data_IF_517059449120
#
_entry.id   IF_517059449120
#
_cell.length_a   1.000
_cell.length_b   1.000
_cell.length_c   1.000
_cell.angle_alpha   90.00
_cell.angle_beta   90.00
_cell.angle_gamma   90.00
#
_symmetry.space_group_name_H-M   'P 1'
#
loop_
_entity.id
_entity.type
_entity.pdbx_description
1 polymer ?
#
# COMPACT_ATOMS: atom_id res chain seq x y z
N UNK A 1 -12.36 -7.25 8.49
CA UNK A 1 -11.68 -7.25 7.27
C UNK A 1 -10.98 -5.85 6.73
N UNK A 2 -12.19 -5.64 6.67
CA UNK A 2 -12.82 -4.03 5.75
C UNK A 2 -12.67 -2.72 6.65
N UNK A 3 -11.33 -1.88 7.36
CA UNK A 3 -10.41 -2.25 6.86
C UNK A 3 -8.67 -2.30 7.92
N UNK A 4 -9.73 -3.07 8.89
CA UNK A 4 -9.25 -3.79 10.00
C UNK A 4 -7.86 -4.66 9.98
N UNK A 5 -8.13 -5.33 8.81
CA UNK A 5 -7.02 -6.26 8.25
C UNK A 5 -6.08 -5.40 7.85
N UNK A 6 -6.01 -4.54 6.79
CA UNK A 6 -5.13 -3.62 5.77
C UNK A 6 -4.21 -3.16 7.30
N UNK A 7 -5.01 -2.31 8.05
CA UNK A 7 -4.81 -1.55 9.42
C UNK A 7 -3.29 -2.76 10.43
N UNK A 8 -4.34 -3.27 10.72
CA UNK A 8 -2.98 -4.33 11.05
C UNK A 8 -1.75 -4.91 10.45
N UNK A 9 -2.39 -5.08 8.56
CA UNK A 9 -0.98 -5.55 8.19
C UNK A 9 0.08 -4.63 7.83
N UNK A 10 -0.32 -3.61 7.65
CA UNK A 10 0.51 -2.39 7.59
C UNK A 10 1.50 -1.71 9.14
N UNK A 11 1.25 -1.90 9.89
CA UNK A 11 1.62 -1.60 11.32
C UNK A 11 2.48 -3.11 11.60
N UNK A 12 2.38 -4.43 11.42
CA UNK A 12 2.76 -5.33 11.91
C UNK A 12 3.97 -5.37 10.79
N UNK A 13 3.50 -5.29 9.46
CA UNK A 13 4.86 -4.92 8.44
C UNK A 13 6.14 -3.54 9.40
N UNK A 14 5.93 -2.84 10.17
CA UNK A 14 6.62 -2.23 10.52
C UNK A 14 6.75 -2.37 11.66
N UNK A 15 6.68 -3.09 12.30
CA UNK A 15 7.02 -3.82 13.63
C UNK A 15 7.65 -4.99 13.22
N UNK A 16 7.51 -5.94 11.91
CA UNK A 16 8.74 -6.71 11.69
C UNK A 16 9.91 -5.86 11.22
N UNK A 17 9.86 -4.59 10.18
CA UNK A 17 11.13 -4.52 9.86
C UNK A 17 11.76 -4.01 11.50
N UNK A 18 11.31 -3.30 12.05
CA UNK A 18 11.77 -2.93 13.62
C UNK A 18 12.44 -4.17 14.46
N UNK A 19 11.79 -5.09 14.38
CA UNK A 19 12.42 -6.42 15.01
C UNK A 19 13.54 -7.23 14.43
N UNK A 20 13.95 -6.88 13.32
CA UNK A 20 14.63 -7.51 12.49
C UNK A 20 15.80 -6.45 12.42
N UNK A 21 15.66 -5.39 12.85
CA UNK A 21 17.10 -4.26 13.18
C UNK A 21 17.15 -3.32 11.91
N UNK A 22 16.60 -4.19 11.01
CA UNK A 22 16.86 -3.07 9.54
C UNK A 22 16.36 -1.83 9.74
N UNK A 23 17.49 -0.80 9.11
CA UNK A 23 17.25 0.34 9.04
C UNK A 23 17.15 1.34 7.83
N UNK A 24 16.38 1.12 7.10
CA UNK A 24 16.53 1.90 5.82
C UNK A 24 16.61 3.31 5.74
N UNK A 25 17.14 3.92 4.55
CA UNK A 25 17.50 5.51 4.29
C UNK A 25 16.15 6.24 4.76
N UNK A 26 15.59 5.94 4.60
CA UNK A 26 14.14 6.96 4.59
C UNK A 26 13.42 6.14 5.19
N UNK A 27 12.28 7.65 6.11
CA UNK A 27 11.41 7.14 6.88
C UNK A 27 10.13 6.74 6.32
N UNK A 28 9.92 4.95 7.31
CA UNK A 28 8.91 4.55 6.55
C UNK A 28 7.69 5.19 7.75
N UNK A 29 6.58 4.94 7.66
CA UNK A 29 5.14 5.84 8.32
C UNK A 29 3.78 4.75 8.20
N UNK A 30 3.67 4.39 9.31
CA UNK A 30 2.41 3.79 8.96
C UNK A 30 1.30 5.07 9.37
N UNK A 31 0.29 5.32 8.35
CA UNK A 31 -1.11 5.92 8.59
C UNK A 31 -2.23 5.31 8.91
N UNK A 32 -3.20 5.61 9.58
CA UNK A 32 -4.30 4.75 10.23
C UNK A 32 -5.76 6.09 9.43
N UNK A 33 -6.17 5.42 8.58
CA UNK A 33 -6.80 6.66 8.03
C UNK A 33 -7.96 6.56 8.85
N UNK A 34 -8.55 7.85 9.00
CA UNK A 34 -9.96 8.06 10.11
C UNK A 34 -10.95 8.65 8.34
N UNK A 35 -11.99 7.68 8.70
CA UNK A 35 -13.33 8.59 8.10
C UNK A 35 -13.24 8.60 6.55
N UNK A 36 -12.87 7.33 6.30
CA UNK A 36 -12.53 6.70 4.61
C UNK A 36 -14.26 6.69 4.26
N UNK A 37 -15.02 5.87 4.72
CA UNK A 37 -16.49 5.43 4.19
C UNK A 37 -17.22 6.76 4.06
N UNK A 38 -16.84 7.59 5.00
CA UNK A 38 -17.89 9.30 4.94
C UNK A 38 -17.10 10.23 4.17
N UNK A 39 -16.03 9.84 2.89
CA UNK A 39 -15.90 11.06 1.82
C UNK A 39 -14.32 10.62 2.25
N UNK A 40 -13.49 10.21 2.89
CA UNK A 40 -12.16 10.37 2.84
C UNK A 40 -11.05 11.23 3.67
N UNK A 41 -11.76 12.15 4.58
CA UNK A 41 -11.62 13.06 5.16
C UNK A 41 -10.01 13.02 5.79
N UNK A 42 -9.95 11.81 5.93
CA UNK A 42 -8.47 11.55 6.79
C UNK A 42 -7.46 11.88 5.72
N UNK A 43 -7.02 10.93 4.86
CA UNK A 43 -6.61 11.78 3.46
C UNK A 43 -6.23 12.56 3.17
N UNK A 44 -7.92 13.55 2.75
CA UNK A 44 -7.84 14.67 2.30
C UNK A 44 -7.06 15.51 3.49
N UNK A 45 -7.16 15.24 4.52
CA UNK A 45 -6.53 16.15 5.62
C UNK A 45 -4.88 15.89 5.82
N UNK A 46 -4.29 14.55 5.53
CA UNK A 46 -3.57 14.21 5.68
C UNK A 46 -2.12 15.08 4.20
N UNK A 47 -2.96 14.99 3.17
CA UNK A 47 -2.47 15.83 2.16
C UNK A 47 -2.32 16.77 2.19
N UNK A 48 -3.47 17.72 3.41
CA UNK A 48 -3.15 18.90 3.04
C UNK A 48 -2.24 19.48 3.88
N UNK A 49 -2.28 18.83 5.07
CA UNK A 49 -1.38 19.68 6.08
C UNK A 49 0.39 18.85 5.87
N UNK A 50 0.28 17.92 4.91
CA UNK A 50 1.88 17.46 4.63
C UNK A 50 2.28 17.81 3.19
N UNK A 51 1.45 19.16 2.66
CA UNK A 51 1.10 19.20 1.12
C UNK A 51 2.93 20.00 0.83
N UNK A 52 3.57 20.98 1.89
CA UNK A 52 4.72 21.34 1.14
C UNK A 52 5.90 19.62 1.42
N UNK A 53 5.91 19.02 1.71
CA UNK A 53 6.42 17.78 1.85
C UNK A 53 6.33 16.86 1.27
N UNK A 54 5.02 16.86 0.15
CA UNK A 54 4.76 15.63 -0.85
C UNK A 54 5.94 15.40 -1.63
N UNK A 55 6.53 16.61 -2.25
CA UNK A 55 7.55 15.62 -3.27
C UNK A 55 8.45 14.69 -2.60
N UNK A 56 8.62 14.98 -1.38
CA UNK A 56 9.54 13.84 -0.25
C UNK A 56 8.70 12.45 -0.13
N UNK A 57 7.98 12.69 -0.56
CA UNK A 57 7.01 11.08 -0.40
C UNK A 57 6.93 10.31 -1.66
N UNK A 58 8.03 9.29 -1.34
CA UNK A 58 8.58 8.68 -2.49
C UNK A 58 7.39 7.25 -2.93
N UNK A 59 6.46 6.32 -2.25
CA UNK A 59 5.70 6.34 -2.12
C UNK A 59 4.44 5.63 -1.14
N UNK A 60 3.58 5.80 -1.53
CA UNK A 60 2.55 5.61 -0.41
C UNK A 60 1.66 3.85 -0.81
N UNK A 61 1.57 3.54 0.12
CA UNK A 61 0.91 2.05 0.25
C UNK A 61 -0.70 1.59 0.40
N UNK A 62 -1.59 1.15 0.44
CA UNK A 62 -2.61 1.13 0.75
C UNK A 62 -3.58 -0.37 0.48
N UNK A 63 -3.82 -0.98 1.51
CA UNK A 63 -4.57 -2.40 1.15
C UNK A 63 -5.88 -2.23 2.13
N UNK A 64 -7.14 -2.17 1.56
CA UNK A 64 -8.65 -1.98 1.25
C UNK A 64 -9.28 -3.16 0.78
N UNK A 65 -8.79 -3.74 0.26
CA UNK A 65 -9.73 -4.80 -0.66
C UNK A 65 -9.92 -6.55 -0.01
N UNK A 66 -9.27 -6.55 0.99
CA UNK A 66 -8.98 -7.28 2.76
C UNK A 66 -7.78 -8.30 2.29
N UNK A 67 -7.71 -8.97 3.43
CA UNK A 67 -5.86 -9.66 3.53
C UNK A 67 -6.57 -11.00 2.90
N UNK A 68 -6.24 -11.40 2.17
CA UNK A 68 -6.81 -12.77 1.72
C UNK A 68 -5.55 -13.00 0.73
N UNK A 69 -5.26 -14.34 0.01
CA UNK A 69 -4.30 -14.86 -0.68
C UNK A 69 -3.54 -14.00 -1.75
N UNK A 70 -2.70 -13.81 -1.22
CA UNK A 70 -1.61 -12.49 -2.27
C UNK A 70 -1.15 -13.09 -3.79
N UNK A 71 -1.90 -12.33 -4.38
CA UNK A 71 -1.71 -12.84 -6.24
C UNK A 71 -0.21 -12.12 -6.53
N UNK A 72 -0.19 -10.92 -6.12
CA UNK A 72 0.95 -9.77 -6.71
C UNK A 72 0.66 -8.18 -5.85
N UNK A 73 1.00 -7.39 -6.80
CA UNK A 73 0.96 -5.86 -6.18
C UNK A 73 0.34 -4.68 -7.53
N UNK A 74 -0.14 -3.76 -7.62
CA UNK A 74 -0.39 -2.88 -8.66
C UNK A 74 0.25 -1.50 -8.00
N UNK A 75 1.18 -0.90 -9.26
CA UNK A 75 1.25 0.28 -9.18
C UNK A 75 1.16 1.32 -10.15
N UNK A 76 0.52 2.49 -9.41
CA UNK A 76 0.79 3.70 -10.20
C UNK A 76 1.95 4.32 -10.24
N UNK A 77 2.60 4.49 -11.11
CA UNK A 77 3.98 5.64 -11.31
C UNK A 77 4.25 6.08 -12.38
N UNK A 78 5.17 6.68 -12.46
CA UNK A 78 5.98 7.40 -13.55
C UNK A 78 6.02 6.43 -14.86
N UNK A 79 6.81 6.81 -16.00
CA UNK A 79 7.95 5.93 -17.05
C UNK A 79 8.90 5.40 -15.90
N UNK A 80 9.22 3.79 -16.38
CA UNK A 80 9.44 2.94 -15.99
C UNK A 80 9.33 2.11 -14.74
N UNK A 81 8.15 3.15 -14.01
CA UNK A 81 8.00 2.63 -12.54
C UNK A 81 7.35 0.93 -12.54
N UNK A 82 6.78 0.79 -13.37
CA UNK A 82 6.31 -0.95 -13.77
C UNK A 82 7.54 -1.78 -13.67
N UNK A 83 8.61 -1.32 -14.67
CA UNK A 83 9.45 -2.30 -14.60
C UNK A 83 10.58 -2.33 -13.26
N UNK A 84 10.51 -1.27 -12.65
CA UNK A 84 11.18 -1.11 -11.19
C UNK A 84 10.29 -1.97 -10.50
N UNK A 85 8.70 -1.74 -10.50
CA UNK A 85 7.98 -2.58 -9.54
C UNK A 85 8.15 -4.17 -9.94
N UNK A 86 8.69 -4.50 -11.04
CA UNK A 86 8.53 -6.05 -11.79
C UNK A 86 10.06 -6.62 -11.26
N UNK A 87 10.58 -5.77 -10.89
CA UNK A 87 12.26 -5.76 -10.49
C UNK A 87 12.28 -6.02 -8.85
N UNK A 88 11.11 -6.14 -8.09
CA UNK A 88 10.89 -5.62 -6.65
C UNK A 88 10.21 -6.91 -6.39
N UNK A 89 9.30 -7.31 -7.62
CA UNK A 89 8.60 -8.38 -7.45
C UNK A 89 9.18 -9.50 -7.75
N UNK A 90 10.52 -9.87 -7.98
CA UNK A 90 11.79 -11.18 -8.25
C UNK A 90 11.95 -11.28 -6.53
N UNK A 91 12.02 -10.69 -5.84
CA UNK A 91 12.03 -11.23 -4.68
C UNK A 91 10.67 -11.97 -3.48
N UNK A 92 9.80 -12.13 -4.87
CA UNK A 92 8.79 -12.81 -4.45
C UNK A 92 8.61 -13.83 -4.47
N UNK A 93 10.34 -14.23 -5.57
CA UNK A 93 9.55 -15.58 -6.36
C UNK A 93 9.22 -16.97 -5.16
N UNK A 94 9.99 -16.84 -4.15
CA UNK A 94 9.25 -17.88 -3.20
C UNK A 94 8.01 -18.11 -2.65
N UNK A 95 7.63 -17.19 -2.51
CA UNK A 95 5.86 -17.18 -2.76
C UNK A 95 5.28 -17.13 -4.05
N UNK A 96 5.41 -17.48 -4.78
CA UNK A 96 4.40 -17.42 -6.14
C UNK A 96 4.04 -16.10 -6.37
N UNK A 97 4.46 -15.19 -5.91
CA UNK A 97 3.52 -14.12 -6.04
C UNK A 97 4.47 -12.56 -6.33
N UNK A 98 4.54 -12.92 -8.06
CA UNK A 98 5.66 -12.64 -8.80
C UNK A 98 4.60 -10.95 -9.64
N UNK A 99 3.42 -11.50 -9.46
CA UNK A 99 2.54 -10.55 -10.92
C UNK A 99 2.34 -9.30 -10.24
N UNK A 100 2.54 -8.18 -11.21
CA UNK A 100 3.10 -6.70 -11.21
C UNK A 100 1.85 -5.94 -12.63
N UNK A 101 0.67 -5.31 -11.82
CA UNK A 101 0.56 -5.13 -13.10
C UNK A 101 0.10 -3.37 -12.89
N UNK A 102 -0.15 -2.29 -13.68
CA UNK A 102 -0.32 -0.93 -13.93
C UNK A 102 -1.75 -0.83 -12.82
N UNK A 103 -1.91 0.22 -12.33
CA UNK A 103 -2.53 0.63 -11.16
C UNK A 103 -2.77 0.29 -10.02
N UNK A 104 -2.10 0.81 -8.93
CA UNK A 104 -2.45 0.83 -7.79
C UNK A 104 -2.30 1.63 -6.43
N UNK A 105 -2.56 1.56 -5.52
CA UNK A 105 -3.07 2.41 -4.30
C UNK A 105 -5.07 2.40 -4.27
N UNK A 106 -5.25 3.55 -3.48
CA UNK A 106 -7.06 2.92 -3.40
C UNK A 106 -7.63 4.60 -2.74
N UNK A 107 -8.57 4.76 -2.52
CA UNK A 107 -9.15 5.63 -1.82
C UNK A 107 -8.61 6.74 -0.88
N UNK A 108 -7.50 6.18 0.36
CA UNK A 108 -6.92 6.87 1.10
C UNK A 108 -5.97 7.23 0.57
N UNK A 109 -5.16 6.56 -0.92
CA UNK A 109 -3.41 7.27 -1.00
C UNK A 109 -4.32 8.21 -2.38
N UNK A 110 -5.35 8.03 -3.11
CA UNK A 110 -5.74 8.62 -3.89
C UNK A 110 -5.52 10.05 -4.10
N UNK A 111 -5.68 10.90 -3.00
CA UNK A 111 -4.94 12.35 -2.73
C UNK A 111 -3.90 12.74 -2.91
N UNK A 112 -2.94 11.76 -2.58
CA UNK A 112 -1.57 11.98 -2.48
C UNK A 112 -1.09 11.72 -3.96
N UNK A 113 -1.58 10.59 -4.83
CA UNK A 113 -1.47 10.47 -6.29
C UNK A 113 -1.65 10.85 -7.14
N UNK A 114 -2.46 12.02 -6.87
CA UNK A 114 -3.15 12.89 -7.64
C UNK A 114 -2.19 14.31 -7.92
N UNK A 115 -1.28 14.24 -6.34
CA UNK A 115 -0.06 14.82 -6.52
C UNK A 115 1.11 14.49 -7.03
N UNK A 116 1.07 13.33 -7.41
CA UNK A 116 2.18 12.83 -8.17
C UNK A 116 2.88 11.59 -7.47
N UNK A 117 1.91 11.41 -5.99
CA UNK A 117 3.29 10.49 -5.45
C UNK A 117 2.60 8.97 -6.56
N UNK A 118 3.98 7.74 -6.31
CA UNK A 118 3.52 6.53 -6.58
C UNK A 118 3.15 5.99 -5.80
N UNK A 119 1.66 5.06 -5.92
CA UNK A 119 0.83 4.46 -4.89
C UNK A 119 1.17 3.02 -5.37
N UNK A 120 0.74 2.42 -4.65
CA UNK A 120 0.35 0.88 -4.35
C UNK A 120 0.03 -0.04 -3.57
N UNK A 121 -0.69 -1.33 -4.55
CA UNK A 121 -1.63 -1.89 -3.33
C UNK A 121 -1.75 -3.68 -3.53
N UNK A 122 -1.72 -4.08 -2.73
CA UNK A 122 -1.85 -5.53 -2.64
C UNK A 122 -2.76 -6.26 -3.84
N UNK A 123 -2.52 -7.18 -4.95
CA UNK A 123 -3.43 -8.12 -5.45
C UNK A 123 -3.59 -9.16 -5.12
N UNK A 124 -4.97 -9.14 -4.55
CA UNK A 124 -5.60 -10.26 -3.25
C UNK A 124 -6.56 -11.38 -4.27
N UNK A 125 -6.49 -12.41 -4.05
CA UNK A 125 -7.75 -13.17 -4.19
C UNK A 125 -8.80 -12.75 -3.88
N UNK A 126 -9.79 -11.68 -4.13
CA UNK A 126 -11.17 -11.14 -3.72
C UNK A 126 -12.55 -11.54 -3.97
N UNK A 127 -12.22 -12.68 -3.80
CA UNK A 127 -13.25 -13.39 -4.28
C UNK A 127 -14.41 -13.41 -3.06
N UNK A 128 -13.70 -13.53 -1.91
CA UNK A 128 -14.88 -13.85 -0.83
C UNK A 128 -15.17 -12.23 -0.43
N UNK A 129 -14.16 -11.25 -0.89
CA UNK A 129 -14.51 -10.00 -0.43
C UNK A 129 -15.97 -9.53 0.22
N UNK A 130 -16.51 -9.66 -0.74
CA UNK A 130 -17.80 -8.51 -1.26
C UNK A 130 -19.26 -9.59 -0.22
N UNK A 131 -18.46 -11.14 -0.25
CA UNK A 131 -19.09 -11.93 1.06
C UNK A 131 -19.33 -11.17 2.37
N UNK A 132 -18.73 -10.28 2.94
CA UNK A 132 -18.19 -9.78 4.18
C UNK A 132 -18.39 -8.22 4.12
N UNK A 133 -17.48 -7.85 3.20
CA UNK A 133 -17.67 -6.06 3.01
C UNK A 133 -19.03 -5.22 3.34
N UNK A 134 -18.56 -4.23 4.33
CA UNK A 134 -19.72 -3.61 4.56
C UNK A 134 -21.12 -4.09 5.52
N UNK A 135 -21.13 -6.22 5.99
CA UNK A 135 -22.08 -6.40 6.76
C UNK A 135 -21.62 -6.92 8.06
N UNK A 136 -22.74 -7.09 8.43
CA UNK A 136 -22.11 -7.66 10.34
C UNK A 136 -21.24 -8.69 10.00
N UNK A 137 -21.29 -9.18 9.05
CA UNK A 137 -20.33 -10.58 9.09
C UNK A 137 -18.97 -10.17 8.78
N UNK A 138 -18.72 -9.08 8.71
CA UNK A 138 -17.01 -8.71 8.49
C UNK A 138 -16.55 -8.82 10.08
N UNK A 139 -16.55 -9.72 10.46
CA UNK A 139 -15.54 -10.27 11.53
C UNK A 139 -13.95 -10.86 11.60
N UNK A 140 -13.08 -10.54 12.52
CA UNK A 140 -12.25 -11.61 12.68
C UNK A 140 -11.78 -12.90 12.58
N UNK A 141 -12.98 -13.50 12.90
CA UNK A 141 -13.28 -14.88 12.47
C UNK A 141 -13.09 -15.23 10.47
N UNK A 142 -13.06 -14.04 10.38
CA UNK A 142 -13.15 -14.60 8.19
C UNK A 142 -11.61 -14.37 7.84
N UNK A 143 -10.70 -14.19 9.06
CA UNK A 143 -9.00 -13.61 8.26
C UNK A 143 -8.87 -15.06 8.74
N UNK A 144 -7.74 -15.45 7.27
CA UNK A 144 -6.80 -17.02 7.59
C UNK A 144 -5.70 -16.03 7.88
N UNK A 145 -4.65 -16.21 9.20
CA UNK A 145 -3.64 -16.26 9.74
C UNK A 145 -2.62 -16.59 8.94
N UNK A 146 -2.14 -17.21 7.90
CA UNK A 146 -1.66 -17.36 7.06
C UNK A 146 -1.44 -16.76 5.42
N UNK A 147 -2.58 -15.92 5.41
CA UNK A 147 -3.39 -14.77 4.31
C UNK A 147 -2.53 -13.37 4.86
N UNK A 148 -2.86 -12.99 6.28
CA UNK A 148 -2.63 -12.30 7.23
C UNK A 148 -1.16 -12.39 7.31
N UNK A 149 -0.38 -13.18 6.99
CA UNK A 149 0.92 -13.16 7.15
C UNK A 149 1.33 -13.27 5.70
N UNK A 150 0.89 -13.38 4.90
CA UNK A 150 1.89 -13.07 3.49
C UNK A 150 1.43 -11.68 3.19
N UNK A 151 0.44 -10.90 3.37
CA UNK A 151 0.13 -9.73 3.18
C UNK A 151 0.98 -8.65 4.04
N UNK A 152 1.46 -9.28 5.50
CA UNK A 152 2.62 -8.54 6.04
C UNK A 152 3.96 -8.71 5.69
N UNK A 153 3.98 -9.29 5.21
CA UNK A 153 5.31 -9.83 4.40
C UNK A 153 5.47 -8.70 2.94
N UNK A 154 4.52 -8.77 2.46
CA UNK A 154 4.22 -8.08 1.12
C UNK A 154 4.51 -6.56 1.49
N UNK A 155 4.13 -6.29 2.36
CA UNK A 155 3.96 -4.62 3.07
C UNK A 155 5.76 -4.77 3.63
N UNK A 156 5.99 -5.63 4.54
CA UNK A 156 7.24 -5.34 4.65
C UNK A 156 8.18 -5.31 3.90
N UNK A 157 8.56 -5.73 2.74
CA UNK A 157 9.35 -6.20 1.55
C UNK A 157 9.37 -4.98 1.00
N UNK A 158 7.94 -4.40 0.55
CA UNK A 158 7.91 -3.67 -0.59
C UNK A 158 8.00 -1.94 0.06
N UNK A 159 7.57 -1.88 1.15
CA UNK A 159 8.05 -0.39 2.49
C UNK A 159 9.98 -0.76 2.34
N UNK A 160 10.31 -1.53 2.83
CA UNK A 160 11.95 -1.35 3.17
C UNK A 160 12.80 -1.92 1.78
N UNK A 161 12.29 -2.13 1.02
CA UNK A 161 12.78 -2.20 -0.55
C UNK A 161 13.01 -0.45 -1.35
N UNK A 162 11.64 -0.17 -1.11
CA UNK A 162 11.48 1.47 -1.53
C UNK A 162 12.06 2.08 -0.70
N UNK A 163 11.88 2.16 0.55
CA UNK A 163 12.80 3.05 1.80
C UNK A 163 14.25 2.91 1.52
N UNK A 164 14.82 1.80 1.10
CA UNK A 164 16.41 1.75 1.57
C UNK A 164 17.08 1.63 -0.21
N UNK A 165 15.95 1.35 -1.05
CA UNK A 165 17.10 1.57 -2.22
C UNK A 165 17.87 2.62 -2.46
N UNK A 166 18.83 2.83 -3.55
CA UNK A 166 19.56 4.08 -4.50
C UNK A 166 18.98 5.02 -4.53
N UNK A 167 18.07 4.88 -5.84
CA UNK A 167 16.71 5.89 -6.72
C UNK A 167 15.55 5.71 -5.58
N UNK A 168 14.51 6.31 -6.18
CA UNK A 168 13.35 6.39 -5.93
C UNK A 168 12.44 6.34 -7.26
N UNK A 169 10.97 5.42 -6.88
CA UNK A 169 9.97 5.14 -8.08
C UNK A 169 9.71 6.36 -8.71
N UNK A 170 9.57 6.21 -9.71
CA UNK A 170 9.12 7.92 -10.97
C UNK A 170 7.96 8.42 -10.30
N UNK A 171 8.10 9.16 -10.48
CA UNK A 171 6.49 10.33 -9.63
C UNK A 171 6.04 10.02 -10.77
N UNK A 172 4.43 9.65 -10.27
CA UNK A 172 3.08 9.77 -11.22
C UNK A 172 2.63 10.62 -11.73
N UNK A 173 2.09 10.81 -12.81
CA UNK A 173 1.59 11.82 -13.14
C UNK A 173 0.46 12.85 -12.90
N UNK A 174 1.00 14.34 -12.46
CA UNK A 174 0.13 14.91 -12.08
C UNK A 174 -1.45 15.30 -12.33
N UNK A 175 -2.74 14.84 -11.31
CA UNK A 175 -3.41 14.71 -11.85
C UNK A 175 -4.20 16.43 -12.62
N UNK A 176 -5.08 16.52 -13.53
CA UNK A 176 -5.18 18.08 -14.20
C UNK A 176 -5.96 18.72 -12.82
N UNK A 177 -5.39 20.01 -12.34
CA UNK A 177 -5.98 20.75 -11.43
C UNK A 177 -5.70 20.39 -9.95
N UNK A 178 -5.08 19.45 -9.51
CA UNK A 178 -4.51 18.95 -8.02
C UNK A 178 -3.38 19.88 -7.87
N UNK A 179 -2.77 20.46 -8.54
CA UNK A 179 -1.54 21.11 -8.13
C UNK A 179 -1.63 22.53 -8.08
N UNK A 180 -2.89 22.84 -8.08
CA UNK A 180 -3.43 24.21 -7.13
C UNK A 180 -3.53 24.13 -5.46
#
# INVERSE_FOLDING_TARGET
MDDGGGCVAAWEALRLIKRLGLRPKRTIRVVLWTNEENGGRGSGGYRDAHRAAIDKHVLAMESDNGVFDVKGFGITAGEGGLAMASDIASLFSSFGTTAVTTGGGGADTGPLNALGVPTLSPTVDGTKYFWYHHSSADTMDKLDPREMAENVALFSVLAYVVADMPGTLPRAPIAAGAAR
#
